data_IF_076788211354
#
_entry.id   IF_076788211354
#
_cell.length_a   1.000
_cell.length_b   1.000
_cell.length_c   1.000
_cell.angle_alpha   90.00
_cell.angle_beta   90.00
_cell.angle_gamma   90.00
#
_symmetry.space_group_name_H-M   'P 1'
#
loop_
_entity.id
_entity.type
_entity.pdbx_description
1 polymer ?
#
# COMPACT_ATOMS: atom_id res chain seq x y z
N UNK A 1 19.72 -19.43 -67.82
CA UNK A 1 18.99 -20.61 -67.35
C UNK A 1 19.22 -20.35 -65.80
N UNK A 2 18.34 -20.11 -65.02
CA UNK A 2 18.19 -20.34 -63.51
C UNK A 2 19.44 -19.63 -62.56
N UNK A 3 18.70 -19.06 -61.36
CA UNK A 3 17.59 -18.89 -60.28
C UNK A 3 18.46 -17.68 -59.75
N UNK A 4 17.73 -16.64 -59.20
CA UNK A 4 18.74 -15.39 -58.49
C UNK A 4 17.06 -15.51 -57.24
N UNK A 5 17.29 -16.44 -55.96
CA UNK A 5 16.69 -16.19 -54.48
C UNK A 5 17.43 -15.39 -53.65
N UNK A 6 16.64 -14.27 -53.83
CA UNK A 6 17.31 -13.16 -52.92
C UNK A 6 16.39 -13.58 -51.37
N UNK A 7 17.15 -14.52 -50.88
CA UNK A 7 16.26 -14.28 -49.17
C UNK A 7 16.45 -13.11 -48.40
N UNK A 8 15.48 -12.05 -48.58
CA UNK A 8 15.36 -10.74 -47.68
C UNK A 8 15.00 -11.55 -46.26
N UNK A 9 16.09 -11.88 -45.87
CA UNK A 9 15.33 -12.01 -44.02
C UNK A 9 14.96 -10.75 -43.54
N UNK A 10 13.65 -10.39 -43.67
CA UNK A 10 13.28 -9.33 -42.87
C UNK A 10 13.24 -9.67 -41.19
N UNK A 11 14.41 -9.25 -40.42
CA UNK A 11 14.41 -9.47 -38.95
C UNK A 11 12.91 -8.41 -38.38
N UNK A 12 12.28 -9.20 -38.09
CA UNK A 12 11.00 -8.76 -37.41
C UNK A 12 11.97 -8.10 -35.83
N UNK A 13 12.39 -6.80 -35.68
CA UNK A 13 12.70 -6.08 -34.60
C UNK A 13 11.33 -6.09 -33.70
N UNK A 14 11.60 -6.97 -32.95
CA UNK A 14 10.40 -7.14 -31.90
C UNK A 14 10.93 -6.04 -30.78
N UNK A 15 9.83 -4.69 -31.37
CA UNK A 15 10.02 -3.34 -30.02
C UNK A 15 9.12 -3.86 -28.43
N UNK A 16 10.20 -4.53 -27.93
CA UNK A 16 9.17 -4.70 -26.19
C UNK A 16 9.42 -3.88 -25.93
N UNK A 17 8.26 -3.54 -25.81
CA UNK A 17 7.71 -1.95 -25.10
C UNK A 17 8.85 -2.11 -23.72
N UNK A 18 9.23 -1.37 -23.32
CA UNK A 18 9.96 -1.22 -21.61
C UNK A 18 8.38 -1.33 -20.93
N UNK A 19 7.62 -2.27 -20.32
CA UNK A 19 6.91 -3.03 -19.54
C UNK A 19 7.36 -2.23 -18.14
N UNK A 20 6.75 -1.20 -18.00
CA UNK A 20 6.85 -0.63 -16.65
C UNK A 20 5.51 -1.40 -15.79
N UNK A 21 6.26 -1.99 -15.16
CA UNK A 21 5.80 -3.06 -14.54
C UNK A 21 4.80 -2.47 -12.80
N UNK A 22 3.74 -1.78 -13.01
CA UNK A 22 3.00 -1.71 -12.24
C UNK A 22 2.08 -3.13 -11.65
N UNK A 23 2.21 -3.19 -10.65
CA UNK A 23 1.34 -4.13 -9.88
C UNK A 23 -0.27 -3.50 -9.30
N UNK A 24 -0.97 -3.93 -9.95
CA UNK A 24 -2.32 -2.96 -8.90
C UNK A 24 -3.31 -4.30 -8.65
N UNK A 25 -3.96 -4.40 -7.52
CA UNK A 25 -4.76 -5.70 -6.98
C UNK A 25 -5.65 -5.56 -6.12
N UNK A 26 -6.22 -6.06 -5.76
CA UNK A 26 -7.09 -5.69 -4.56
C UNK A 26 -6.62 -6.96 -3.47
N UNK A 27 -7.30 -6.68 -1.95
CA UNK A 27 -7.34 -7.57 -1.10
C UNK A 27 -8.58 -7.86 -0.22
N UNK A 28 -9.66 -8.53 -0.41
CA UNK A 28 -10.72 -8.16 0.23
C UNK A 28 -10.49 -8.19 1.99
N UNK A 29 -11.26 -8.44 3.01
CA UNK A 29 -11.43 -7.79 4.43
C UNK A 29 -11.11 -9.31 4.44
N UNK A 30 -9.65 -9.48 5.40
CA UNK A 30 -9.66 -10.73 6.14
C UNK A 30 -10.00 -10.79 7.71
N UNK A 31 -10.26 -9.83 8.36
CA UNK A 31 -10.80 -9.75 9.31
C UNK A 31 -10.57 -7.99 9.98
N UNK A 32 -11.71 -7.54 10.64
CA UNK A 32 -11.63 -6.33 11.78
C UNK A 32 -11.59 -6.93 13.19
N UNK A 33 -10.47 -6.61 13.51
CA UNK A 33 -10.26 -6.95 14.69
C UNK A 33 -9.49 -5.90 15.43
N UNK A 34 -9.00 -5.89 17.18
CA UNK A 34 -8.41 -4.94 17.80
C UNK A 34 -7.02 -5.79 17.85
N UNK A 35 -6.36 -5.83 16.80
CA UNK A 35 -4.86 -6.14 16.59
C UNK A 35 -4.20 -5.26 16.18
N UNK A 36 -2.66 -5.30 16.53
CA UNK A 36 -1.60 -4.41 16.29
C UNK A 36 -0.49 -4.91 16.66
N UNK A 37 0.10 -5.92 15.91
CA UNK A 37 0.99 -6.99 16.45
C UNK A 37 2.29 -5.83 16.05
N UNK A 38 2.66 -4.86 15.59
CA UNK A 38 3.39 -4.10 14.86
C UNK A 38 4.04 -3.04 16.62
N UNK A 39 2.45 -1.89 16.97
CA UNK A 39 2.84 -1.47 17.91
C UNK A 39 2.26 -1.89 19.49
N UNK A 40 1.38 -2.93 19.18
CA UNK A 40 1.36 -3.84 20.42
C UNK A 40 1.50 -5.30 20.81
N UNK A 41 2.74 -5.44 20.23
CA UNK A 41 2.92 -7.00 20.49
C UNK A 41 2.09 -7.49 21.46
N UNK A 42 2.08 -8.60 21.10
CA UNK A 42 1.26 -9.96 21.94
C UNK A 42 0.31 -9.04 22.59
N UNK A 43 -0.69 -8.03 22.63
CA UNK A 43 -1.86 -7.93 23.08
C UNK A 43 -3.27 -7.79 22.61
N UNK A 44 -4.02 -8.60 22.90
CA UNK A 44 -5.72 -8.88 22.21
C UNK A 44 -6.08 -7.54 22.19
N UNK A 45 -6.71 -6.96 22.04
CA UNK A 45 -7.82 -5.86 22.19
C UNK A 45 -7.28 -4.41 22.63
N UNK A 46 -6.40 -4.18 21.63
CA UNK A 46 -5.55 -2.97 21.49
C UNK A 46 -6.47 -1.93 20.91
N UNK A 47 -5.48 -0.55 21.45
CA UNK A 47 -6.86 0.90 21.11
C UNK A 47 -7.77 1.39 20.09
N UNK A 48 -6.77 0.73 18.95
CA UNK A 48 -7.50 1.05 17.70
C UNK A 48 -8.17 -0.49 17.45
N UNK A 49 -9.54 -0.34 16.06
CA UNK A 49 -9.80 -1.24 15.84
C UNK A 49 -9.11 -1.15 14.15
N UNK A 50 -8.37 -2.44 13.41
CA UNK A 50 -7.78 -2.38 12.22
C UNK A 50 -8.51 -3.13 11.54
N UNK A 51 -8.49 -2.76 10.14
CA UNK A 51 -9.01 -3.62 8.77
C UNK A 51 -7.75 -4.33 8.42
N UNK A 52 -7.38 -5.54 8.19
CA UNK A 52 -6.84 -6.45 8.20
C UNK A 52 -7.21 -6.99 6.69
N UNK A 53 -6.18 -7.16 5.80
CA UNK A 53 -5.80 -7.94 4.51
C UNK A 53 -4.88 -8.67 4.15
N UNK A 54 -4.53 -9.81 3.24
CA UNK A 54 -3.51 -10.47 3.07
C UNK A 54 -3.95 -11.44 3.68
N UNK A 55 -2.24 -12.43 3.79
CA UNK A 55 -2.11 -13.28 4.18
C UNK A 55 -3.09 -14.32 5.72
N UNK A 56 -3.41 -15.00 5.79
CA UNK A 56 -4.02 -15.61 7.32
C UNK A 56 -3.11 -16.08 8.21
N UNK A 57 -1.55 -15.69 8.39
CA UNK A 57 -0.99 -16.15 9.29
C UNK A 57 -0.99 -14.78 10.42
N UNK A 58 -1.90 -13.82 10.39
CA UNK A 58 -2.04 -12.39 11.11
C UNK A 58 -2.24 -12.70 12.35
N UNK A 59 -1.65 -12.02 13.85
CA UNK A 59 -1.89 -13.03 14.95
C UNK A 59 -1.64 -11.83 15.65
N UNK A 60 -1.71 -11.78 17.34
CA UNK A 60 -1.54 -11.16 18.32
C UNK A 60 0.24 -10.49 18.03
N UNK A 61 0.78 -11.83 18.27
CA UNK A 61 2.24 -11.99 18.29
C UNK A 61 3.11 -12.40 16.93
N UNK A 62 3.94 -11.17 16.51
CA UNK A 62 4.66 -11.30 14.55
C UNK A 62 5.87 -11.30 14.93
N UNK A 63 6.66 -12.00 16.08
CA UNK A 63 8.30 -11.49 16.43
C UNK A 63 8.61 -12.08 15.26
N UNK A 64 9.60 -10.79 14.25
CA UNK A 64 10.22 -11.60 12.86
C UNK A 64 11.24 -12.74 13.68
N UNK A 65 12.20 -12.39 14.16
CA UNK A 65 13.34 -13.32 14.96
C UNK A 65 12.72 -15.32 15.40
N UNK A 66 11.19 -14.93 15.26
CA UNK A 66 10.93 -16.29 15.57
C UNK A 66 10.02 -17.19 14.44
N UNK A 67 9.33 -15.98 13.44
CA UNK A 67 7.95 -16.35 12.60
C UNK A 67 8.55 -15.63 11.58
N UNK A 68 8.37 -15.87 10.30
CA UNK A 68 8.20 -15.63 9.26
C UNK A 68 6.89 -15.73 8.63
N UNK A 69 6.13 -14.72 8.79
CA UNK A 69 4.85 -14.57 8.25
C UNK A 69 4.49 -14.82 6.88
N UNK A 70 4.50 -14.41 5.83
CA UNK A 70 4.32 -15.35 4.52
C UNK A 70 4.81 -16.51 4.32
N UNK A 71 5.77 -17.30 5.14
CA UNK A 71 5.90 -18.88 5.23
C UNK A 71 4.59 -19.87 6.12
N UNK A 72 4.70 -19.18 7.10
CA UNK A 72 3.59 -19.50 8.03
C UNK A 72 2.26 -19.79 7.22
N UNK A 73 1.71 -18.45 6.29
CA UNK A 73 -0.07 -18.28 5.88
C UNK A 73 -0.10 -19.44 4.74
N UNK A 74 -1.36 -19.79 4.84
CA UNK A 74 -1.75 -20.77 3.97
C UNK A 74 -2.62 -20.57 2.68
N UNK A 75 -3.13 -19.25 3.00
CA UNK A 75 -3.67 -18.35 2.03
C UNK A 75 -3.79 -17.33 2.03
N UNK A 76 -3.95 -16.02 1.27
CA UNK A 76 -4.46 -14.56 1.38
C UNK A 76 -5.45 -13.87 0.85
N UNK A 77 -6.00 -13.48 0.79
CA UNK A 77 -7.06 -12.32 1.08
C UNK A 77 -7.23 -11.69 -0.60
N UNK A 78 -5.60 -11.50 -1.14
CA UNK A 78 -5.29 -10.88 -2.37
C UNK A 78 -5.22 -11.89 -3.55
N UNK A 79 -5.93 -10.70 -5.08
CA UNK A 79 -6.31 -11.44 -5.84
C UNK A 79 -4.57 -12.04 -6.20
N UNK A 80 -3.37 -12.01 -6.12
CA UNK A 80 -2.20 -12.28 -6.11
C UNK A 80 -2.11 -13.65 -5.34
N UNK A 81 -1.87 -15.00 -5.72
CA UNK A 81 -2.18 -16.09 -4.59
C UNK A 81 -0.43 -16.12 -4.05
N UNK A 82 0.74 -15.27 -4.78
CA UNK A 82 1.67 -15.29 -3.97
C UNK A 82 1.88 -14.08 -2.85
N UNK A 83 0.94 -13.25 -2.71
CA UNK A 83 1.27 -12.32 -1.71
C UNK A 83 0.38 -12.82 -0.34
N UNK A 84 1.49 -13.04 0.72
CA UNK A 84 1.06 -13.20 1.54
C UNK A 84 1.05 -11.99 2.67
N UNK A 85 1.70 -11.23 2.64
CA UNK A 85 2.12 -9.93 3.24
C UNK A 85 0.59 -9.26 4.28
N UNK A 86 0.88 -9.36 5.37
CA UNK A 86 -0.31 -8.44 5.82
C UNK A 86 -0.09 -6.88 5.84
N UNK A 87 -1.09 -6.28 5.64
CA UNK A 87 -1.61 -5.22 5.56
C UNK A 87 -2.92 -4.88 6.44
N UNK A 88 -2.98 -3.59 7.70
CA UNK A 88 -3.73 -3.08 8.12
C UNK A 88 -4.08 -1.50 8.32
N UNK A 89 -4.99 -1.01 8.18
CA UNK A 89 -5.52 0.57 8.40
C UNK A 89 -6.50 0.33 9.69
N UNK A 90 -6.59 1.53 10.40
CA UNK A 90 -7.52 2.16 11.30
C UNK A 90 -8.84 1.94 10.78
N UNK A 91 -10.09 1.49 11.39
CA UNK A 91 -11.13 1.91 10.73
C UNK A 91 -11.77 3.22 10.99
N UNK A 92 -12.20 3.52 10.01
CA UNK A 92 -13.22 5.08 10.43
C UNK A 92 -14.92 4.96 10.83
N UNK A 93 -14.97 5.84 12.60
CA UNK A 93 -16.06 5.96 12.83
C UNK A 93 -16.58 6.92 12.27
N UNK A 94 -18.24 6.76 12.00
CA UNK A 94 -19.07 8.10 12.06
C UNK A 94 -19.40 8.24 13.27
N UNK A 95 -19.36 9.14 13.98
CA UNK A 95 -20.12 9.61 15.47
C UNK A 95 -21.41 10.06 15.27
N UNK A 96 -22.65 9.46 15.28
CA UNK A 96 -23.68 9.84 15.12
C UNK A 96 -24.03 11.09 16.04
N UNK A 97 -24.80 11.86 16.24
CA UNK A 97 -25.44 13.14 16.81
C UNK A 97 -25.82 13.17 18.10
N UNK A 98 -26.18 11.65 18.41
CA UNK A 98 -26.64 11.14 19.68
C UNK A 98 -25.03 10.24 20.63
N UNK A 99 -24.38 10.73 20.14
CA UNK A 99 -22.96 10.09 20.33
C UNK A 99 -22.53 8.92 20.12
N UNK A 100 -23.48 8.10 19.57
CA UNK A 100 -23.12 6.57 18.83
C UNK A 100 -21.98 6.47 18.03
N UNK A 101 -21.15 5.41 17.91
CA UNK A 101 -20.51 5.10 16.75
C UNK A 101 -20.72 4.41 15.70
N UNK A 102 -21.04 4.53 14.22
CA UNK A 102 -21.14 3.61 13.53
C UNK A 102 -19.96 3.36 12.61
N UNK A 103 -19.66 2.06 12.41
CA UNK A 103 -18.59 1.79 11.40
C UNK A 103 -18.75 2.35 10.08
N UNK A 104 -17.91 2.94 9.53
CA UNK A 104 -17.91 3.36 7.89
C UNK A 104 -17.55 1.91 7.23
N UNK A 105 -18.57 1.46 6.59
CA UNK A 105 -18.02 0.28 5.50
C UNK A 105 -17.13 0.73 4.46
N UNK A 106 -16.11 -0.43 3.93
CA UNK A 106 -14.98 -0.17 2.96
C UNK A 106 -15.78 -0.67 1.66
N UNK A 107 -16.22 0.33 0.38
CA UNK A 107 -16.32 -0.24 -0.91
C UNK A 107 -15.17 -0.96 -1.30
N UNK A 108 -15.55 -1.72 -2.73
CA UNK A 108 -14.60 -2.07 -3.50
C UNK A 108 -14.09 -0.84 -4.43
N UNK A 109 -12.79 -0.78 -5.07
CA UNK A 109 -11.99 0.14 -6.04
C UNK A 109 -12.72 -0.15 -7.15
N UNK A 110 -12.59 0.94 -8.34
CA UNK A 110 -13.26 0.63 -9.62
C UNK A 110 -12.11 -1.02 -10.29
N UNK A 111 -12.78 -1.32 -10.77
CA UNK A 111 -12.14 -3.28 -11.53
C UNK A 111 -12.30 -4.13 -10.65
N UNK A 112 -12.27 -3.77 -9.30
CA UNK A 112 -12.47 -4.96 -7.98
C UNK A 112 -13.78 -5.18 -7.53
N UNK A 113 -14.80 -4.91 -8.08
CA UNK A 113 -16.19 -5.22 -7.60
C UNK A 113 -16.41 -6.67 -6.55
N UNK A 114 -15.95 -7.60 -7.09
CA UNK A 114 -16.07 -8.60 -7.09
C UNK A 114 -15.48 -8.30 -5.41
N UNK A 115 -14.53 -7.61 -4.85
CA UNK A 115 -13.93 -7.69 -3.88
C UNK A 115 -15.22 -7.19 -2.28
N UNK A 116 -14.70 -8.10 -1.28
CA UNK A 116 -15.50 -7.70 0.02
C UNK A 116 -14.43 -6.92 1.09
N UNK A 117 -15.09 -5.77 0.60
CA UNK A 117 -14.10 -4.64 1.73
C UNK A 117 -13.10 -4.36 1.17
N UNK A 118 -11.73 -3.93 2.55
CA UNK A 118 -10.29 -4.54 1.96
C UNK A 118 -9.89 -3.38 1.16
N UNK A 119 -8.56 -3.21 0.82
CA UNK A 119 -7.87 -2.44 0.30
C UNK A 119 -7.35 -2.79 -0.81
N UNK A 120 -6.96 -1.86 -2.24
CA UNK A 120 -6.40 -2.31 -3.25
C UNK A 120 -4.86 -1.54 -3.02
N UNK A 121 -3.69 -2.48 -3.26
CA UNK A 121 -2.53 -3.02 -2.96
C UNK A 121 -2.05 -2.27 -4.57
N UNK A 122 -0.92 -1.83 -4.83
CA UNK A 122 -0.27 -1.37 -5.54
C UNK A 122 1.18 -1.56 -4.85
N UNK A 123 2.10 -2.12 -6.42
CA UNK A 123 3.45 -2.10 -5.70
C UNK A 123 4.11 -1.46 -7.31
N UNK A 124 4.75 -0.90 -7.24
CA UNK A 124 5.23 0.49 -8.54
C UNK A 124 6.59 0.62 -8.32
N UNK A 125 7.88 0.30 -9.25
CA UNK A 125 8.69 -0.27 -9.34
C UNK A 125 9.90 0.80 -9.35
N UNK A 126 9.44 1.97 -10.56
CA UNK A 126 9.67 2.88 -11.11
C UNK A 126 8.62 3.45 -12.01
N UNK A 127 8.31 4.89 -11.64
CA UNK A 127 7.25 5.07 -12.90
C UNK A 127 7.99 5.84 -14.26
N UNK A 128 9.28 5.87 -14.15
CA UNK A 128 10.02 6.62 -15.71
C UNK A 128 11.66 6.94 -14.53
N UNK A 129 12.64 6.06 -15.28
CA UNK A 129 13.92 6.11 -14.76
C UNK A 129 14.27 4.48 -14.81
N UNK A 130 15.91 4.49 -14.52
CA UNK A 130 16.76 3.53 -14.40
C UNK A 130 17.11 3.23 -12.80
N UNK A 131 16.03 2.91 -12.06
CA UNK A 131 16.90 2.54 -10.66
C UNK A 131 16.23 0.88 -10.67
N UNK A 132 17.00 0.76 -9.83
CA UNK A 132 17.31 -0.85 -9.25
C UNK A 132 16.01 -1.07 -7.43
N UNK A 133 15.01 -1.62 -7.95
CA UNK A 133 14.25 -1.98 -7.08
C UNK A 133 14.55 -3.29 -5.92
N UNK A 134 14.37 -3.16 -5.20
CA UNK A 134 15.07 -4.43 -4.40
C UNK A 134 13.74 -4.95 -3.14
N UNK A 135 13.09 -5.61 -3.74
CA UNK A 135 12.41 -6.48 -2.99
C UNK A 135 12.62 -6.34 -0.80
N UNK A 136 11.65 -6.34 -0.80
CA UNK A 136 11.37 -6.63 1.32
C UNK A 136 12.06 -7.49 1.56
N UNK A 137 13.08 -7.60 2.08
CA UNK A 137 13.95 -8.86 2.81
C UNK A 137 12.94 -9.63 4.14
N UNK A 138 12.81 -10.58 4.33
CA UNK A 138 12.34 -11.46 5.52
C UNK A 138 12.44 -10.91 6.81
N UNK A 139 11.15 -10.21 7.26
CA UNK A 139 11.09 -9.08 8.54
C UNK A 139 11.04 -8.10 8.26
N UNK A 140 11.03 -7.87 7.28
CA UNK A 140 11.02 -5.93 6.94
C UNK A 140 9.48 -5.66 7.40
N UNK A 141 9.50 -4.47 8.03
CA UNK A 141 8.06 -3.71 8.59
C UNK A 141 8.03 -2.31 8.75
N UNK A 142 7.44 -1.56 8.31
CA UNK A 142 6.86 -0.54 8.43
C UNK A 142 5.40 -0.13 8.88
N UNK A 143 5.81 1.28 9.71
CA UNK A 143 4.57 1.55 10.13
C UNK A 143 4.57 2.86 9.31
N UNK A 144 3.15 3.68 8.82
CA UNK A 144 3.20 5.22 8.12
C UNK A 144 1.74 6.06 8.80
N UNK A 145 2.58 7.51 9.48
CA UNK A 145 1.72 7.98 10.32
C UNK A 145 2.11 7.89 11.63
N UNK A 146 1.47 9.11 12.05
CA UNK A 146 1.31 8.80 13.74
C UNK A 146 0.11 9.12 14.28
N UNK A 147 -0.68 8.19 15.14
CA UNK A 147 -2.13 7.92 15.70
C UNK A 147 -1.93 9.17 16.51
N UNK A 148 -0.87 10.09 17.25
CA UNK A 148 -1.33 10.89 18.09
C UNK A 148 -0.58 12.55 17.60
N UNK A 149 -0.87 12.23 16.21
CA UNK A 149 -1.05 13.56 15.38
C UNK A 149 -2.07 14.23 15.78
N UNK A 150 -1.62 15.44 16.24
CA UNK A 150 -2.68 16.62 15.74
C UNK A 150 -2.67 17.89 15.40
N UNK A 151 -1.37 18.27 14.74
CA UNK A 151 -0.69 18.99 13.71
C UNK A 151 -1.06 18.69 12.34
N UNK A 152 -2.11 19.24 11.48
CA UNK A 152 -1.57 18.68 10.26
C UNK A 152 -0.08 19.59 9.37
N UNK A 153 0.79 20.06 9.92
CA UNK A 153 1.56 20.36 9.69
C UNK A 153 3.01 18.87 9.67
N UNK A 154 2.64 18.25 10.67
CA UNK A 154 3.47 17.21 10.96
C UNK A 154 2.48 15.51 9.85
N UNK A 155 1.36 15.77 8.90
CA UNK A 155 1.17 14.54 8.41
C UNK A 155 1.82 14.51 7.14
N UNK A 156 2.55 13.41 6.63
CA UNK A 156 3.62 13.25 5.37
C UNK A 156 2.37 13.68 4.45
N UNK A 157 2.90 14.18 3.71
CA UNK A 157 2.31 15.09 1.83
C UNK A 157 2.08 13.40 1.55
N UNK A 158 2.16 12.46 1.99
CA UNK A 158 1.77 10.70 0.98
C UNK A 158 0.29 10.01 1.53
N UNK A 159 -0.16 10.89 2.99
CA UNK A 159 -0.90 10.30 3.44
C UNK A 159 -2.28 11.48 3.31
N UNK A 160 -3.22 11.21 2.56
CA UNK A 160 -4.08 11.97 1.34
C UNK A 160 -5.45 11.12 1.33
N UNK A 161 -6.23 12.32 1.76
CA UNK A 161 -7.77 11.57 1.23
C UNK A 161 -8.31 12.38 0.09
N UNK A 162 -9.30 11.43 -0.91
CA UNK A 162 -9.90 12.28 -2.00
C UNK A 162 -11.01 12.25 -1.55
N UNK A 163 -12.29 13.55 -1.82
CA UNK A 163 -13.62 13.40 -1.97
C UNK A 163 -14.15 13.10 -3.14
N UNK A 164 -14.62 11.87 -3.43
CA UNK A 164 -14.75 11.24 -4.60
C UNK A 164 -16.16 11.49 -4.87
N UNK A 165 -16.17 12.77 -6.28
CA UNK A 165 -17.48 13.10 -6.60
C UNK A 165 -18.24 11.92 -7.18
N UNK A 166 -17.22 11.20 -8.43
CA UNK A 166 -17.67 9.80 -8.58
C UNK A 166 -16.81 9.12 -8.93
N UNK A 167 -16.89 7.30 -8.91
CA UNK A 167 -15.66 6.46 -8.89
C UNK A 167 -14.16 6.31 -9.52
N UNK A 168 -14.18 7.57 -10.77
CA UNK A 168 -13.32 7.79 -11.49
C UNK A 168 -12.58 9.25 -10.97
N UNK A 169 -12.80 9.61 -9.78
CA UNK A 169 -12.10 10.95 -9.52
C UNK A 169 -11.13 10.39 -8.68
N UNK A 170 -9.64 11.35 -9.19
CA UNK A 170 -8.61 10.73 -9.00
C UNK A 170 -7.61 11.99 -8.52
N UNK A 171 -8.05 13.12 -8.56
CA UNK A 171 -7.53 14.58 -8.81
C UNK A 171 -8.32 15.34 -7.16
N UNK A 172 -7.64 16.06 -6.39
CA UNK A 172 -7.93 17.24 -5.52
C UNK A 172 -7.71 16.56 -4.08
N UNK A 173 -6.62 15.48 -3.63
CA UNK A 173 -6.24 15.22 -3.24
C UNK A 173 -6.17 16.32 -1.67
N UNK A 174 -5.92 15.98 -0.67
CA UNK A 174 -5.91 16.69 0.72
C UNK A 174 -5.45 15.73 1.81
N UNK A 175 -4.70 16.71 2.39
CA UNK A 175 -3.89 15.99 3.78
C UNK A 175 -5.20 15.63 5.20
N UNK A 176 -5.91 16.88 4.96
CA UNK A 176 -6.86 16.90 5.81
C UNK A 176 -8.43 15.77 5.48
N UNK A 177 -9.12 15.19 6.18
CA UNK A 177 -10.28 14.57 6.12
C UNK A 177 -11.43 15.23 5.24
N UNK A 178 -12.00 14.88 4.40
CA UNK A 178 -13.44 15.51 3.85
C UNK A 178 -14.02 16.44 4.45
N UNK A 179 -14.18 17.99 4.68
CA UNK A 179 -15.11 18.64 5.48
C UNK A 179 -16.59 18.63 4.93
N UNK A 180 -17.33 17.99 3.96
CA UNK A 180 -18.44 18.16 3.54
C UNK A 180 -18.59 16.54 2.53
N UNK A 181 -19.83 16.37 2.76
CA UNK A 181 -20.65 14.46 2.43
C UNK A 181 -19.96 14.34 0.99
N UNK A 182 -18.99 13.38 0.74
CA UNK A 182 -18.43 12.67 -0.70
C UNK A 182 -19.50 11.68 -1.53
N UNK A 183 -20.07 12.51 -2.74
CA UNK A 183 -20.94 11.25 -3.22
C UNK A 183 -20.97 10.14 -3.63
N UNK A 184 -19.36 9.36 -4.01
CA UNK A 184 -18.99 8.66 -4.21
C UNK A 184 -17.85 7.91 -2.70
N UNK A 185 -18.58 8.50 -1.52
CA UNK A 185 -17.56 8.09 -0.71
C UNK A 185 -16.19 8.58 -0.95
N UNK A 186 -14.81 8.30 0.26
CA UNK A 186 -13.68 9.15 0.53
C UNK A 186 -13.21 7.62 -0.21
N UNK A 187 -11.67 8.41 -0.80
CA UNK A 187 -10.34 7.76 -1.11
C UNK A 187 -9.22 7.86 -0.04
N UNK A 188 -8.78 7.04 0.77
CA UNK A 188 -7.81 7.19 1.16
C UNK A 188 -6.79 6.79 0.77
N UNK A 189 -5.36 7.42 0.43
CA UNK A 189 -4.39 7.16 -0.33
C UNK A 189 -3.66 6.98 0.84
N UNK A 190 -2.35 5.67 1.03
CA UNK A 190 -1.53 5.51 1.98
C UNK A 190 -0.23 5.23 1.05
N UNK A 191 0.54 5.57 1.03
CA UNK A 191 1.46 5.86 0.19
C UNK A 191 2.10 5.99 1.09
N UNK A 192 3.44 4.44 1.17
CA UNK A 192 4.40 4.14 2.12
C UNK A 192 6.16 5.19 1.76
N UNK A 193 6.59 5.01 2.92
CA UNK A 193 8.07 5.22 2.31
C UNK A 193 8.33 4.53 1.08
N UNK A 194 9.53 5.06 0.16
CA UNK A 194 10.11 4.31 -0.92
C UNK A 194 11.65 3.95 -0.80
N UNK A 195 12.15 4.89 0.28
CA UNK A 195 13.48 4.72 0.54
C UNK A 195 14.09 3.88 1.47
N UNK A 196 15.12 3.09 1.37
CA UNK A 196 15.38 2.16 2.96
C UNK A 196 16.90 2.15 2.70
N UNK A 197 17.30 2.34 4.42
CA UNK A 197 18.48 2.42 4.25
C UNK A 197 19.72 1.13 3.88
N UNK A 198 18.91 -0.36 3.01
CA UNK A 198 19.48 -1.29 3.00
C UNK A 198 20.07 -2.44 3.97
N UNK A 199 19.79 -2.30 5.19
CA UNK A 199 19.90 -2.82 6.31
C UNK A 199 19.00 -3.00 7.56
N UNK A 200 18.65 -2.34 8.06
CA UNK A 200 17.76 -2.36 8.83
C UNK A 200 16.18 -2.68 9.00
N UNK A 201 15.92 -3.70 9.00
CA UNK A 201 14.80 -4.59 9.12
C UNK A 201 13.54 -3.78 9.34
N UNK A 202 13.60 -3.57 11.00
CA UNK A 202 12.72 -3.10 12.26
C UNK A 202 13.60 -2.08 12.73
N UNK A 203 12.80 -1.05 13.35
CA UNK A 203 13.38 -0.19 14.07
C UNK A 203 12.35 -0.31 15.46
N UNK A 204 13.39 0.47 16.71
CA UNK A 204 12.03 0.54 17.28
C UNK A 204 11.12 1.53 17.42
N UNK A 205 11.30 2.42 16.24
CA UNK A 205 9.98 2.99 16.10
C UNK A 205 8.91 2.72 14.83
N UNK A 206 9.71 1.69 14.24
CA UNK A 206 9.16 0.96 12.76
C UNK A 206 9.33 1.76 11.90
N UNK A 207 9.82 3.13 11.91
CA UNK A 207 10.21 4.20 10.43
C UNK A 207 10.97 4.50 10.35
N UNK A 208 12.16 4.89 11.38
CA UNK A 208 13.49 5.66 11.08
C UNK A 208 14.32 5.05 10.14
N UNK A 209 14.64 3.42 9.65
CA UNK A 209 14.93 2.86 8.46
C UNK A 209 14.32 3.25 7.04
N UNK A 210 13.26 3.96 6.88
CA UNK A 210 12.59 4.39 5.68
C UNK A 210 12.08 5.82 5.37
N UNK A 211 12.47 6.57 4.28
CA UNK A 211 12.23 7.76 3.95
C UNK A 211 11.42 8.09 2.90
N UNK A 212 10.55 8.90 2.84
CA UNK A 212 10.37 9.55 1.60
C UNK A 212 10.87 10.06 0.99
N UNK A 213 11.25 10.44 -0.72
CA UNK A 213 11.56 11.14 -1.21
C UNK A 213 12.08 12.91 -1.08
N UNK A 214 13.40 13.49 -1.14
CA UNK A 214 13.81 14.87 -0.40
C UNK A 214 12.31 15.78 -1.10
N UNK A 215 12.39 15.61 -2.63
CA UNK A 215 10.88 16.27 -3.13
C UNK A 215 9.99 16.14 -4.01
N UNK A 216 8.82 16.00 -4.21
CA UNK A 216 7.94 15.56 -4.88
C UNK A 216 7.11 14.34 -4.31
N UNK A 217 6.70 13.58 -5.25
CA UNK A 217 6.46 11.77 -5.01
C UNK A 217 6.94 11.22 -5.72
N UNK A 218 6.62 9.66 -4.95
CA UNK A 218 6.82 8.66 -5.81
C UNK A 218 6.35 8.62 -7.20
N UNK A 219 5.59 9.33 -7.60
CA UNK A 219 4.54 9.41 -8.46
C UNK A 219 5.22 10.70 -9.64
N UNK A 220 6.11 11.33 -9.50
CA UNK A 220 7.06 12.66 -9.97
C UNK A 220 8.15 12.66 -10.33
N UNK A 221 8.86 10.80 -9.93
CA UNK A 221 10.42 10.47 -9.56
C UNK A 221 10.99 11.18 -8.90
N UNK A 222 10.44 11.61 -7.55
CA UNK A 222 11.21 12.34 -6.59
C UNK A 222 12.27 11.94 -6.23
N UNK A 223 13.65 12.52 -6.26
CA UNK A 223 14.65 12.33 -5.93
C UNK A 223 14.84 11.71 -5.00
N UNK A 224 15.79 10.22 -4.84
CA UNK A 224 16.18 9.37 -3.23
C UNK A 224 17.66 9.74 -2.83
N UNK A 225 18.14 10.36 -2.25
CA UNK A 225 19.24 10.92 -1.41
C UNK A 225 20.37 9.92 -1.60
N UNK A 226 21.25 10.42 -2.92
CA UNK A 226 22.30 9.26 -3.23
C UNK A 226 22.71 8.38 -2.13
N UNK A 227 23.19 7.12 -2.26
CA UNK A 227 23.24 5.76 -2.08
C UNK A 227 22.03 5.72 -0.90
N UNK A 228 20.58 5.59 -0.61
CA UNK A 228 19.74 4.97 -0.42
C UNK A 228 19.18 3.95 -1.87
N UNK A 229 18.95 2.89 -1.18
CA UNK A 229 18.29 1.49 -2.03
C UNK A 229 16.72 2.10 -2.10
N UNK A 230 16.23 2.13 -3.41
CA UNK A 230 14.60 2.07 -3.50
C UNK A 230 14.38 0.85 -3.23
N UNK A 231 13.26 0.85 -2.29
CA UNK A 231 12.53 -0.37 -1.97
C UNK A 231 11.62 -0.91 -2.87
N UNK A 232 10.53 -2.05 -2.65
CA UNK A 232 9.37 -2.17 -3.57
C UNK A 232 8.63 -1.52 -2.75
N UNK A 233 7.65 -0.44 -2.91
CA UNK A 233 6.81 0.19 -2.30
C UNK A 233 5.28 -0.24 -2.35
N UNK A 234 4.67 -0.65 -1.48
CA UNK A 234 3.29 -0.61 -1.28
C UNK A 234 3.14 0.37 -1.08
N UNK A 235 1.25 0.85 -2.43
CA UNK A 235 0.72 2.17 -1.91
C UNK A 235 -0.84 1.00 -2.10
N UNK A 236 -1.18 1.40 -0.61
CA UNK A 236 -2.41 1.31 -0.12
C UNK A 236 -3.52 1.93 -0.55
N UNK A 237 -4.78 1.92 -0.97
CA UNK A 237 -5.88 2.76 -1.47
C UNK A 237 -6.80 1.96 -0.19
N UNK A 238 -7.86 2.53 0.14
CA UNK A 238 -9.04 1.94 0.36
C UNK A 238 -10.24 3.33 0.60
N UNK A 239 -11.75 2.80 0.55
CA UNK A 239 -12.40 3.60 0.05
C UNK A 239 -13.69 3.63 1.32
N UNK A 240 -13.55 4.21 1.77
CA UNK A 240 -15.03 4.19 3.45
C UNK A 240 -16.15 5.14 2.34
N UNK A 241 -16.87 4.79 3.20
CA UNK A 241 -18.75 4.38 2.12
C UNK A 241 -19.31 5.88 2.48
#
# INVERSE_FOLDING_TARGET
MQFQVHHAVAGLALLVPNAVALLRFSCSQLVTERLDPLVNPGVTGTPHVHQIIGGNAFRASMDPSSLDIPTEATCTTCTFAEDFSNYWTAILYFQARNGTFKRVPQKPNVGFESANGGMTVYYTPVISGTGQVTAFKPGFRMIVGNPANRDAANVPRQLTFTCLKDPLTRTGETQDFPKQPCPAGIMVNVRFPTCWDGETLDPPDHASHVAYPSSGTFESNGPVSENIPIIKHPHVNYLPD
#
